data_IF_286989078831
#
_entry.id   IF_286989078831
#
_cell.length_a   1.000
_cell.length_b   1.000
_cell.length_c   1.000
_cell.angle_alpha   90.00
_cell.angle_beta   90.00
_cell.angle_gamma   90.00
#
_symmetry.space_group_name_H-M   'P 1'
#
loop_
_entity.id
_entity.type
_entity.pdbx_description
1 polymer ?
#
# COMPACT_ATOMS: atom_id res chain seq x y z
N UNK A 1 18.23 -24.94 13.55
CA UNK A 1 18.47 -23.79 12.69
C UNK A 1 17.31 -22.53 13.27
N UNK A 2 17.35 -21.77 14.26
CA UNK A 2 16.43 -20.98 14.73
C UNK A 2 16.23 -19.88 13.78
N UNK A 3 14.74 -20.10 13.11
CA UNK A 3 14.40 -19.24 11.69
C UNK A 3 14.15 -17.87 12.68
N UNK A 4 15.29 -16.71 12.21
CA UNK A 4 14.94 -15.32 12.51
C UNK A 4 13.02 -15.13 12.56
N UNK A 5 12.76 -14.46 13.51
CA UNK A 5 10.81 -14.01 13.18
C UNK A 5 11.39 -12.96 12.32
N UNK A 6 10.91 -13.17 11.28
CA UNK A 6 10.40 -11.71 10.40
C UNK A 6 9.69 -10.86 11.24
N UNK A 7 10.77 -9.97 11.72
CA UNK A 7 10.19 -8.49 12.16
C UNK A 7 9.00 -8.10 11.79
N UNK A 8 7.91 -8.17 12.51
CA UNK A 8 6.23 -7.72 11.86
C UNK A 8 6.53 -6.73 11.85
N UNK A 9 6.08 -5.39 11.12
CA UNK A 9 6.13 -3.75 10.95
C UNK A 9 4.47 -3.54 11.44
N UNK A 10 4.28 -2.70 12.27
CA UNK A 10 2.95 -2.26 12.71
C UNK A 10 2.48 -1.22 11.90
N UNK A 11 1.94 -1.57 11.01
CA UNK A 11 1.11 -0.42 10.08
C UNK A 11 -0.24 -0.03 10.33
N UNK A 12 0.37 1.12 10.49
CA UNK A 12 -0.58 2.41 11.15
C UNK A 12 -1.96 3.15 9.79
N UNK A 13 -3.11 3.30 9.65
CA UNK A 13 -3.32 3.58 8.56
C UNK A 13 -4.01 5.38 9.40
N UNK A 14 -3.63 6.33 8.02
CA UNK A 14 -3.94 7.48 8.68
C UNK A 14 -5.55 7.88 8.32
N UNK A 15 -6.40 8.81 8.73
CA UNK A 15 -8.15 8.87 8.89
C UNK A 15 -8.33 8.97 7.04
N UNK A 16 -6.96 10.07 6.68
CA UNK A 16 -7.23 10.62 5.19
C UNK A 16 -7.14 8.90 4.37
N UNK A 17 -6.54 8.06 4.18
CA UNK A 17 -6.31 6.99 3.64
C UNK A 17 -7.51 6.23 4.06
N UNK A 18 -8.15 6.42 5.14
CA UNK A 18 -8.88 5.39 4.94
C UNK A 18 -10.19 6.06 4.81
N UNK A 19 -10.33 7.06 4.67
CA UNK A 19 -11.49 8.34 4.21
C UNK A 19 -11.38 7.83 2.30
N UNK A 20 -10.21 8.06 1.54
CA UNK A 20 -10.21 7.75 0.43
C UNK A 20 -10.46 6.53 -0.19
N UNK A 21 -10.11 5.63 0.44
CA UNK A 21 -10.01 4.61 0.07
C UNK A 21 -11.69 3.84 0.45
N UNK A 22 -12.19 4.22 1.17
CA UNK A 22 -13.91 4.41 1.50
C UNK A 22 -14.66 5.09 -0.04
N UNK A 23 -13.73 6.31 -0.26
CA UNK A 23 -14.55 6.50 -1.29
C UNK A 23 -14.70 5.86 -2.88
N UNK A 24 -13.17 5.67 -2.97
CA UNK A 24 -12.56 4.78 -4.34
C UNK A 24 -13.19 3.85 -3.92
N UNK A 25 -13.43 2.89 -3.11
CA UNK A 25 -14.41 1.08 -2.93
C UNK A 25 -15.84 1.81 -3.93
N UNK A 26 -16.24 2.76 -3.78
CA UNK A 26 -17.69 2.79 -4.25
C UNK A 26 -17.78 2.85 -5.84
N UNK A 27 -16.25 3.29 -6.76
CA UNK A 27 -15.99 3.27 -8.06
C UNK A 27 -15.36 1.66 -8.29
N UNK A 28 -14.48 1.12 -7.51
CA UNK A 28 -13.17 0.26 -7.90
C UNK A 28 -13.35 -0.72 -6.49
N UNK A 29 -14.21 -1.27 -6.87
CA UNK A 29 -14.82 -2.67 -6.31
C UNK A 29 -13.80 -3.51 -5.41
N UNK A 30 -13.25 -3.22 -6.01
CA UNK A 30 -11.42 -4.11 -6.22
C UNK A 30 -10.57 -3.81 -5.40
N UNK A 31 -10.72 -2.69 -5.35
CA UNK A 31 -9.95 -1.40 -5.06
C UNK A 31 -9.08 -2.07 -3.30
N UNK A 32 -9.76 -2.34 -2.54
CA UNK A 32 -8.98 -3.43 -1.11
C UNK A 32 -8.32 -4.37 -1.74
N UNK A 33 -8.56 -5.36 -2.60
CA UNK A 33 -8.05 -6.69 -2.97
C UNK A 33 -6.86 -5.98 -3.64
N UNK A 34 -6.70 -4.81 -4.46
CA UNK A 34 -5.35 -4.49 -4.80
C UNK A 34 -4.74 -3.87 -3.85
N UNK A 35 -4.69 -2.87 -3.06
CA UNK A 35 -4.09 -2.52 -2.45
C UNK A 35 -2.90 -3.26 -0.84
N UNK A 36 -4.04 -4.56 -0.53
CA UNK A 36 -3.81 -5.48 -0.02
C UNK A 36 -2.35 -6.37 -0.11
N UNK A 37 -2.11 -6.27 -1.42
CA UNK A 37 -0.50 -7.41 -1.75
C UNK A 37 0.71 -6.05 -1.24
N UNK A 38 0.42 -4.92 -1.35
CA UNK A 38 1.41 -3.78 -1.05
C UNK A 38 1.31 -3.39 0.85
N UNK A 39 -0.10 -3.84 1.33
CA UNK A 39 0.00 -3.94 2.63
C UNK A 39 0.78 -5.14 3.30
N UNK A 40 0.76 -6.39 2.83
CA UNK A 40 1.32 -7.78 3.12
C UNK A 40 2.77 -7.43 3.11
N UNK A 41 3.58 -6.54 2.57
CA UNK A 41 5.20 -6.53 1.34
C UNK A 41 5.53 -5.46 2.78
N UNK A 42 4.60 -4.51 3.00
CA UNK A 42 5.02 -3.53 4.42
C UNK A 42 4.81 -4.16 5.25
N UNK A 43 4.11 -4.63 5.83
CA UNK A 43 4.07 -5.94 6.74
C UNK A 43 5.34 -6.48 7.20
N UNK A 44 5.66 -7.23 5.91
CA UNK A 44 7.21 -7.90 6.09
C UNK A 44 8.12 -7.20 5.96
N UNK A 45 8.28 -5.90 6.24
CA UNK A 45 9.38 -5.59 6.13
C UNK A 45 10.25 -4.27 4.88
N UNK A 46 9.46 -5.19 3.88
CA UNK A 46 10.10 -4.73 2.37
C UNK A 46 9.36 -2.85 2.02
N UNK A 47 10.56 -2.15 1.67
CA UNK A 47 10.11 -1.42 1.68
C UNK A 47 10.09 -0.84 0.18
N UNK A 48 8.70 -0.38 -0.29
CA UNK A 48 8.46 -0.62 -1.62
C UNK A 48 8.39 0.90 -2.20
N UNK A 49 8.53 1.23 -3.44
CA UNK A 49 7.93 2.29 -4.30
C UNK A 49 9.23 3.09 -4.45
N UNK A 50 8.62 4.86 -5.07
CA UNK A 50 9.93 5.66 -4.99
C UNK A 50 9.88 6.26 -3.89
N UNK A 51 10.98 6.64 -3.59
CA UNK A 51 11.03 7.96 -2.49
C UNK A 51 10.87 8.91 -3.28
N UNK A 52 9.78 9.67 -2.42
CA UNK A 52 9.35 11.62 -3.02
C UNK A 52 10.92 12.55 -2.69
N UNK A 53 11.21 13.18 -3.65
CA UNK A 53 12.50 13.71 -3.25
C UNK A 53 11.70 15.05 -2.90
N UNK A 54 12.74 15.66 -1.84
CA UNK A 54 12.45 17.11 -1.30
C UNK A 54 11.07 17.15 -0.10
N UNK A 55 11.05 16.44 0.93
CA UNK A 55 10.14 16.25 1.92
C UNK A 55 10.86 16.51 2.96
N UNK A 56 10.65 16.65 3.97
CA UNK A 56 10.41 16.90 5.69
C UNK A 56 11.02 15.27 6.10
N UNK A 57 9.87 14.76 5.33
CA UNK A 57 10.20 13.37 5.89
C UNK A 57 10.50 12.11 4.82
N UNK A 58 10.41 10.94 5.24
CA UNK A 58 11.00 9.96 4.37
C UNK A 58 9.29 9.75 3.79
N UNK A 59 9.18 9.60 2.71
CA UNK A 59 8.04 9.58 2.05
C UNK A 59 8.33 8.35 0.72
N UNK A 60 7.51 7.53 0.53
CA UNK A 60 7.51 6.64 -0.34
C UNK A 60 6.17 6.39 -0.80
N UNK A 61 6.25 6.71 -2.71
CA UNK A 61 5.12 5.92 -3.25
C UNK A 61 4.90 5.09 -4.21
N UNK A 62 3.65 4.51 -4.12
CA UNK A 62 3.76 2.91 -4.89
C UNK A 62 2.88 3.13 -5.60
N UNK A 63 3.22 2.51 -7.08
CA UNK A 63 1.91 2.73 -8.09
C UNK A 63 0.85 1.28 -7.63
N UNK A 64 -0.19 1.08 -7.72
CA UNK A 64 -1.56 -0.16 -7.42
C UNK A 64 -1.86 -0.46 -9.09
N UNK A 65 -1.91 -1.27 -9.46
CA UNK A 65 -2.20 -1.96 -10.37
C UNK A 65 -4.00 -1.37 -9.96
N UNK A 66 -4.99 -0.70 -10.87
CA UNK A 66 -6.24 -1.02 -10.51
C UNK A 66 -7.22 -2.57 -11.13
N UNK A 67 -7.56 -3.19 -11.06
CA UNK A 67 -8.36 -4.07 -11.38
C UNK A 67 -9.56 -3.90 -12.49
N UNK A 68 -10.27 -2.99 -11.34
CA UNK A 68 -11.27 -2.81 -11.82
C UNK A 68 -11.43 -1.64 -13.09
N UNK A 69 -10.10 -1.48 -13.61
CA UNK A 69 -9.92 -0.85 -15.30
C UNK A 69 -9.34 -1.33 -16.07
N UNK A 70 -10.45 -1.51 -16.89
CA UNK A 70 -9.92 -1.94 -18.58
C UNK A 70 -9.60 -1.55 -19.34
N UNK A 71 -8.77 -0.64 -19.00
CA UNK A 71 -8.23 -0.06 -20.44
C UNK A 71 -6.55 -0.46 -20.17
N UNK A 72 -6.59 -1.63 -21.10
CA UNK A 72 -5.28 -2.37 -21.44
C UNK A 72 -4.01 -1.70 -21.37
N UNK A 73 -3.08 -2.29 -21.25
CA UNK A 73 -1.34 -1.58 -21.22
C UNK A 73 -1.49 -0.39 -22.19
#
# INVERSE_FOLDING_TARGET
MPSEPAEQVHIVYTSEFKRNLRALAKKYRHIRSDVQPVIGKLEAGEVMGVQVPRTRYTIFKVRVRNSDVQKGK
#
